data_IF_154713994287
#
_entry.id   IF_154713994287
#
_cell.length_a   1.000
_cell.length_b   1.000
_cell.length_c   1.000
_cell.angle_alpha   90.00
_cell.angle_beta   90.00
_cell.angle_gamma   90.00
#
_symmetry.space_group_name_H-M   'P 1'
#
loop_
_entity.id
_entity.type
_entity.pdbx_description
1 polymer ?
#
# COMPACT_ATOMS: atom_id res chain seq x y z
N UNK A 1 4.68 19.48 0.40
CA UNK A 1 5.21 17.73 -0.11
C UNK A 1 4.08 17.42 -0.38
N UNK A 2 4.10 16.78 -1.66
CA UNK A 2 2.62 15.93 -2.21
C UNK A 2 3.07 14.44 -1.93
N UNK A 3 2.08 14.01 -0.99
CA UNK A 3 2.38 12.53 -0.66
C UNK A 3 1.60 11.58 -1.34
N UNK A 4 1.99 11.46 -3.03
CA UNK A 4 1.47 10.94 -4.00
C UNK A 4 1.05 9.44 -3.79
N UNK A 5 0.48 8.89 -4.10
CA UNK A 5 0.22 7.42 -4.32
C UNK A 5 1.04 6.87 -5.17
N UNK A 6 1.34 5.68 -5.14
CA UNK A 6 2.37 5.22 -6.28
C UNK A 6 1.62 4.90 -7.34
N UNK A 7 0.02 4.81 -7.80
CA UNK A 7 -0.92 5.01 -8.89
C UNK A 7 -0.81 6.04 -8.96
N UNK A 8 -1.09 7.46 -8.11
CA UNK A 8 -0.35 8.60 -8.58
C UNK A 8 0.53 9.19 -9.81
N UNK A 9 1.85 8.56 -8.82
CA UNK A 9 2.78 9.24 -9.46
C UNK A 9 2.99 8.20 -10.88
N UNK A 10 2.48 7.12 -10.99
CA UNK A 10 2.52 6.31 -12.56
C UNK A 10 1.64 7.15 -13.37
N UNK A 11 0.96 7.85 -12.73
CA UNK A 11 -0.04 7.96 -14.13
C UNK A 11 0.62 9.71 -14.41
N UNK A 12 1.67 10.52 -13.88
CA UNK A 12 2.08 11.46 -13.76
C UNK A 12 3.27 11.29 -14.91
N UNK A 13 3.54 10.33 -14.52
CA UNK A 13 5.03 9.51 -15.70
C UNK A 13 4.49 9.12 -17.26
N UNK A 14 3.13 8.84 -17.07
CA UNK A 14 2.37 8.48 -18.01
C UNK A 14 2.30 9.66 -18.90
N UNK A 15 1.58 10.57 -18.29
CA UNK A 15 1.15 12.08 -18.77
C UNK A 15 2.04 12.97 -18.93
N UNK A 16 3.62 12.98 -18.59
CA UNK A 16 5.03 13.41 -18.95
C UNK A 16 5.59 12.79 -20.34
N UNK A 17 5.09 11.79 -20.23
CA UNK A 17 5.86 11.16 -21.49
C UNK A 17 6.90 10.76 -21.08
N UNK A 18 7.48 10.50 -19.81
CA UNK A 18 8.78 9.92 -19.29
C UNK A 18 8.31 8.24 -19.60
N UNK A 19 7.71 7.59 -19.16
CA UNK A 19 7.49 6.60 -19.19
C UNK A 19 6.14 5.58 -20.48
N UNK A 20 6.43 4.70 -21.11
CA UNK A 20 5.24 4.19 -22.14
C UNK A 20 3.81 3.29 -21.12
N UNK A 21 3.02 3.31 -21.52
CA UNK A 21 2.08 2.22 -20.70
C UNK A 21 2.40 0.83 -20.48
N UNK A 22 2.37 -0.03 -20.20
CA UNK A 22 3.03 -1.59 -19.52
C UNK A 22 1.72 -1.68 -18.48
N UNK A 23 0.97 -2.95 -18.80
CA UNK A 23 0.05 -3.39 -18.60
C UNK A 23 0.90 -4.69 -16.76
N UNK A 24 1.69 -5.17 -17.21
CA UNK A 24 2.72 -5.41 -16.25
C UNK A 24 3.38 -4.49 -15.25
N UNK A 25 3.65 -3.71 -15.57
CA UNK A 25 4.03 -2.26 -14.92
C UNK A 25 3.15 -1.74 -14.10
N UNK A 26 1.99 -2.22 -14.77
CA UNK A 26 0.62 -0.90 -13.59
C UNK A 26 0.36 -2.24 -12.72
N UNK A 27 0.32 -3.50 -13.24
CA UNK A 27 -0.08 -4.23 -11.98
C UNK A 27 0.68 -4.47 -10.73
N UNK A 28 2.40 -4.27 -11.17
CA UNK A 28 3.68 -3.83 -10.58
C UNK A 28 3.13 -2.55 -8.70
N UNK A 29 2.34 -1.57 -9.93
CA UNK A 29 2.10 -0.27 -9.36
C UNK A 29 0.75 -0.50 -8.82
N UNK A 30 -0.43 -1.15 -8.77
CA UNK A 30 -1.09 -1.24 -8.13
C UNK A 30 -1.08 -1.88 -6.68
N UNK A 31 -0.38 -2.92 -6.91
CA UNK A 31 0.07 -3.89 -5.71
C UNK A 31 0.91 -2.95 -4.89
N UNK A 32 2.09 -2.18 -5.22
CA UNK A 32 2.71 -1.04 -4.47
C UNK A 32 1.71 -0.04 -4.15
N UNK A 33 0.76 0.49 -4.68
CA UNK A 33 -0.50 1.33 -4.34
C UNK A 33 -1.03 0.89 -2.81
N UNK A 34 -1.78 -0.41 -3.20
CA UNK A 34 -3.00 -1.28 -1.88
C UNK A 34 -1.39 -1.49 -1.02
N UNK A 35 -0.29 -1.41 -0.95
CA UNK A 35 0.85 -1.78 0.68
C UNK A 35 1.25 -0.06 1.28
N UNK A 36 1.37 1.28 -0.01
CA UNK A 36 1.14 2.34 0.42
C UNK A 36 0.22 2.69 1.35
N UNK A 37 -0.78 2.06 0.24
CA UNK A 37 -2.30 2.51 1.60
C UNK A 37 -2.43 1.77 2.84
N UNK A 38 -1.99 0.37 2.92
CA UNK A 38 -1.63 -0.56 4.18
C UNK A 38 -0.50 0.01 5.26
N UNK A 39 0.36 0.78 4.55
CA UNK A 39 1.46 1.72 5.60
C UNK A 39 1.17 2.96 5.78
N UNK A 40 0.61 3.74 5.09
CA UNK A 40 -0.41 4.95 5.55
C UNK A 40 -1.33 4.93 6.51
N UNK A 41 -2.22 4.07 6.42
CA UNK A 41 -3.46 3.73 7.23
C UNK A 41 -3.10 4.35 8.60
N UNK A 42 -3.69 4.76 9.30
CA UNK A 42 -3.60 4.96 10.77
C UNK A 42 -4.32 3.34 11.41
N UNK A 43 -3.94 3.28 12.60
CA UNK A 43 -4.54 1.92 12.71
C UNK A 43 -5.81 2.98 13.25
N UNK A 44 -7.14 1.99 12.62
CA UNK A 44 -7.84 2.29 13.69
C UNK A 44 -8.27 2.90 14.81
N UNK A 45 -8.02 3.22 15.68
CA UNK A 45 -8.47 3.28 17.48
C UNK A 45 -9.34 2.93 17.38
N UNK A 46 -9.34 1.83 18.03
CA UNK A 46 -10.28 0.73 18.28
C UNK A 46 -10.90 1.14 19.68
N UNK A 47 -12.21 2.02 19.21
CA UNK A 47 -13.16 2.92 20.01
C UNK A 47 -13.36 1.72 21.13
N UNK A 48 -12.51 1.73 22.26
CA UNK A 48 -12.28 1.20 23.43
C UNK A 48 -14.24 1.20 23.93
N UNK A 49 -14.24 -0.55 23.56
CA UNK A 49 -15.74 -1.29 24.00
C UNK A 49 -15.34 -1.10 25.34
N UNK A 50 -15.35 -0.24 26.18
CA UNK A 50 -15.22 -0.20 27.92
C UNK A 50 -16.62 -1.09 28.03
N UNK A 51 -16.67 -2.28 28.83
CA UNK A 51 -18.03 -3.28 29.17
C UNK A 51 -17.80 -4.23 28.72
N UNK A 52 -18.82 -4.45 29.26
CA UNK A 52 -19.11 -5.72 29.34
C UNK A 52 -19.74 -6.43 28.22
N UNK A 53 -19.94 -5.89 26.97
CA UNK A 53 -19.88 -6.02 25.89
C UNK A 53 -18.40 -7.10 25.02
N UNK A 54 -17.60 -6.81 25.74
CA UNK A 54 -15.56 -7.14 25.20
C UNK A 54 -15.70 -8.97 26.11
N UNK A 55 -16.53 -8.92 27.37
CA UNK A 55 -16.73 -10.13 27.52
C UNK A 55 -17.25 -11.33 27.46
N UNK A 56 -18.18 -11.01 26.49
CA UNK A 56 -19.65 -11.13 25.85
C UNK A 56 -18.83 -11.82 24.82
N UNK A 57 -18.35 -11.54 23.91
CA UNK A 57 -17.38 -11.24 22.81
C UNK A 57 -16.78 -12.45 22.86
N UNK A 58 -15.50 -11.99 23.84
CA UNK A 58 -14.84 -13.28 23.97
C UNK A 58 -15.06 -15.15 24.69
N UNK A 59 -16.24 -15.18 24.84
CA UNK A 59 -16.64 -16.34 25.60
C UNK A 59 -17.42 -16.72 23.97
N UNK A 60 -18.09 -15.96 23.19
CA UNK A 60 -18.42 -16.11 21.77
C UNK A 60 -17.19 -16.60 20.53
N UNK A 61 -16.43 -16.79 21.17
CA UNK A 61 -14.97 -17.03 20.58
C UNK A 61 -15.23 -16.02 18.74
N UNK A 62 -15.79 -14.95 18.47
CA UNK A 62 -15.50 -13.88 17.68
C UNK A 62 -14.16 -13.43 17.74
N UNK A 63 -12.99 -14.50 16.78
CA UNK A 63 -11.85 -13.06 16.88
C UNK A 63 -12.28 -11.84 16.35
N UNK A 64 -11.47 -11.03 17.56
CA UNK A 64 -11.45 -9.48 16.80
C UNK A 64 -10.76 -9.35 15.75
N UNK A 65 -11.20 -8.94 14.72
CA UNK A 65 -10.61 -8.24 13.19
C UNK A 65 -9.22 -7.81 13.78
N UNK A 66 -8.31 -8.47 13.01
CA UNK A 66 -6.94 -8.34 13.41
C UNK A 66 -6.41 -7.03 12.54
N UNK A 67 -7.21 -5.77 13.31
CA UNK A 67 -6.80 -4.33 13.20
C UNK A 67 -5.85 -3.90 13.01
N UNK A 68 -4.60 -4.90 13.45
CA UNK A 68 -3.22 -4.45 14.08
C UNK A 68 -2.02 -5.53 13.31
N UNK A 69 -2.56 -6.09 12.62
CA UNK A 69 -1.80 -7.35 11.88
C UNK A 69 -1.06 -6.12 10.62
N UNK A 70 0.28 -6.43 10.54
CA UNK A 70 1.28 -5.56 10.16
C UNK A 70 1.24 -5.84 8.68
N UNK A 71 1.34 -4.53 7.65
CA UNK A 71 1.03 -4.75 6.32
C UNK A 71 2.26 -5.64 5.41
N UNK A 72 1.49 -6.83 4.50
CA UNK A 72 2.31 -7.13 3.84
C UNK A 72 3.14 -6.60 3.08
N UNK A 73 4.31 -7.27 3.32
CA UNK A 73 5.58 -7.13 2.09
C UNK A 73 5.74 -7.28 0.67
N UNK A 74 6.33 -6.66 -0.04
CA UNK A 74 5.50 -7.22 -1.66
C UNK A 74 7.00 -7.91 -1.89
N UNK A 75 7.28 -8.74 -2.62
CA UNK A 75 8.30 -9.47 -3.28
C UNK A 75 7.84 -9.69 -5.02
N UNK A 76 8.91 -8.65 -5.75
CA UNK A 76 8.99 -8.30 -7.01
C UNK A 76 10.01 -8.98 -7.78
N UNK A 77 9.64 -9.84 -8.89
CA UNK A 77 10.87 -10.58 -9.98
C UNK A 77 10.75 -10.60 -11.33
N UNK A 78 11.37 -11.12 -11.94
CA UNK A 78 11.24 -11.21 -13.49
C UNK A 78 12.39 -10.32 -13.99
N UNK A 79 12.60 -10.71 -15.25
CA UNK A 79 13.47 -9.65 -16.48
C UNK A 79 14.08 -8.78 -16.23
N UNK A 80 15.39 -8.80 -16.61
CA UNK A 80 16.40 -7.69 -16.96
C UNK A 80 15.85 -6.10 -17.05
N UNK A 81 15.69 -5.16 -16.94
CA UNK A 81 15.45 -3.89 -17.87
C UNK A 81 13.63 -3.62 -18.12
N UNK A 82 13.18 -4.66 -16.87
CA UNK A 82 11.32 -4.17 -16.80
C UNK A 82 11.31 -3.01 -15.89
N UNK A 83 12.01 -2.23 -15.50
CA UNK A 83 11.83 -0.97 -14.75
C UNK A 83 11.22 -1.50 -12.83
N UNK A 84 12.10 -2.41 -12.51
CA UNK A 84 11.74 -2.75 -11.14
C UNK A 84 12.95 -1.84 -10.01
N UNK A 85 13.84 -1.30 -10.68
CA UNK A 85 14.56 -0.11 -9.85
C UNK A 85 13.36 0.71 -9.78
N UNK A 86 12.76 1.56 -10.90
CA UNK A 86 12.52 2.57 -11.21
C UNK A 86 10.73 2.42 -10.59
N UNK A 87 9.98 1.38 -10.12
CA UNK A 87 9.56 0.95 -9.46
C UNK A 87 9.35 1.41 -7.90
N UNK A 88 11.00 0.96 -7.20
CA UNK A 88 10.71 0.96 -6.01
C UNK A 88 11.21 2.84 -5.83
N UNK A 89 11.80 3.26 -6.76
CA UNK A 89 12.20 4.38 -6.63
C UNK A 89 11.12 5.30 -6.36
N UNK A 90 10.24 5.47 -7.70
CA UNK A 90 8.75 5.60 -7.97
C UNK A 90 7.47 5.33 -6.32
N UNK A 91 8.39 4.56 -5.77
CA UNK A 91 6.69 4.01 -4.24
C UNK A 91 7.90 4.70 -3.29
N UNK A 92 9.24 4.84 -3.04
CA UNK A 92 9.95 5.87 -2.05
C UNK A 92 9.86 6.60 -2.48
N UNK A 93 10.20 7.78 -3.87
CA UNK A 93 10.36 8.92 -3.70
C UNK A 93 9.76 10.19 -3.25
N UNK A 94 10.55 10.95 -2.14
CA UNK A 94 10.00 12.45 -2.75
C UNK A 94 10.64 12.93 -4.09
N UNK A 95 10.11 13.95 -4.20
CA UNK A 95 10.37 14.23 -6.13
C UNK A 95 11.61 14.56 -5.89
N UNK A 96 12.80 13.58 -6.61
CA UNK A 96 14.48 13.88 -7.05
C UNK A 96 14.34 15.66 -7.11
N UNK A 97 14.56 16.41 -6.90
CA UNK A 97 14.87 17.83 -7.49
C UNK A 97 15.73 18.53 -8.55
#
# INVERSE_FOLDING_TARGET
MQNLSPASRYQLALDEGSHQPDDVQREAVNRLDTLFHELTAKPAESGQSCGLKAALSRLLGKKEPQANAPARGLYMWGGVGRGKTWLMDLFLSEPAG
#
